data_IF_228445956305
#
_entry.id   IF_228445956305
#
_cell.length_a   1.000
_cell.length_b   1.000
_cell.length_c   1.000
_cell.angle_alpha   90.00
_cell.angle_beta   90.00
_cell.angle_gamma   90.00
#
_symmetry.space_group_name_H-M   'P 1'
#
loop_
_entity.id
_entity.type
_entity.pdbx_description
1 polymer ?
#
# COMPACT_ATOMS: atom_id res chain seq x y z
N UNK A 1 24.40 -45.13 28.09
CA UNK A 1 23.26 -43.97 27.93
C UNK A 1 22.75 -44.56 29.22
N UNK A 2 22.33 -43.97 29.86
CA UNK A 2 21.17 -44.59 30.34
C UNK A 2 19.72 -44.74 30.06
N UNK A 3 19.12 -45.68 30.39
CA UNK A 3 17.56 -46.26 30.08
C UNK A 3 17.01 -46.40 31.16
N UNK A 4 16.43 -45.44 31.50
CA UNK A 4 15.48 -45.31 32.46
C UNK A 4 14.00 -46.39 32.27
N UNK A 5 14.16 -47.25 33.49
CA UNK A 5 12.80 -48.60 33.27
C UNK A 5 11.83 -48.36 34.46
N UNK A 6 10.89 -47.35 33.36
CA UNK A 6 9.52 -47.24 34.33
C UNK A 6 8.63 -48.07 34.27
N UNK A 7 8.43 -48.65 35.46
CA UNK A 7 6.98 -49.81 35.87
C UNK A 7 6.45 -49.26 36.00
N UNK A 8 4.66 -49.17 35.19
CA UNK A 8 3.80 -48.25 35.70
C UNK A 8 3.25 -48.85 37.16
N UNK A 9 2.75 -48.15 37.92
CA UNK A 9 1.89 -48.77 38.99
C UNK A 9 1.14 -49.25 38.52
N UNK A 10 0.87 -50.36 39.93
CA UNK A 10 -0.49 -50.71 40.19
C UNK A 10 -1.76 -50.02 39.59
N UNK A 11 -2.59 -50.85 38.31
CA UNK A 11 -3.81 -50.61 38.38
C UNK A 11 -4.76 -49.94 39.09
N UNK A 12 -4.79 -50.14 40.65
CA UNK A 12 -5.31 -49.30 41.36
C UNK A 12 -5.08 -48.21 41.69
N UNK A 13 -3.96 -47.34 41.69
CA UNK A 13 -3.15 -46.34 41.82
C UNK A 13 -3.10 -45.34 40.93
N UNK A 14 -2.49 -45.53 39.15
CA UNK A 14 -2.99 -44.74 38.28
C UNK A 14 -3.02 -45.63 37.52
N UNK A 15 -3.74 -45.20 35.98
CA UNK A 15 -3.77 -45.67 35.01
C UNK A 15 -2.28 -45.55 33.84
N UNK A 16 -2.33 -46.78 33.27
CA UNK A 16 -1.04 -46.70 32.16
C UNK A 16 -1.23 -45.69 31.44
N UNK A 17 -1.89 -45.06 31.14
CA UNK A 17 -2.28 -44.20 30.40
C UNK A 17 -1.72 -42.75 30.92
N UNK A 18 -2.44 -42.27 32.20
CA UNK A 18 -1.91 -41.59 32.92
C UNK A 18 -0.15 -41.33 33.21
N UNK A 19 0.02 -42.65 33.27
CA UNK A 19 1.81 -43.17 33.74
C UNK A 19 2.32 -42.65 32.23
N UNK A 20 1.94 -42.73 31.10
CA UNK A 20 2.46 -42.60 29.60
C UNK A 20 2.02 -41.34 29.23
N UNK A 21 1.13 -40.65 29.79
CA UNK A 21 1.17 -39.13 29.28
C UNK A 21 2.07 -38.24 30.02
N UNK A 22 2.76 -38.57 31.14
CA UNK A 22 3.94 -37.90 31.73
C UNK A 22 5.01 -37.89 30.67
N UNK A 23 5.36 -38.84 30.53
CA UNK A 23 6.54 -39.53 29.44
C UNK A 23 6.29 -38.89 27.93
N UNK A 24 5.75 -39.49 27.44
CA UNK A 24 5.73 -38.83 25.86
C UNK A 24 5.75 -37.78 25.26
N UNK A 25 5.87 -36.39 26.08
CA UNK A 25 6.11 -35.20 26.24
C UNK A 25 7.66 -34.90 26.40
N UNK A 26 8.70 -35.65 27.19
CA UNK A 26 9.98 -35.49 27.44
C UNK A 26 10.73 -36.54 26.64
N UNK A 27 10.43 -37.89 26.63
CA UNK A 27 10.99 -39.10 25.89
C UNK A 27 9.90 -39.98 24.54
N UNK A 28 10.82 -40.32 24.18
CA UNK A 28 9.94 -41.40 23.03
C UNK A 28 10.20 -42.82 23.76
N UNK A 29 9.03 -43.09 24.53
CA UNK A 29 8.58 -44.39 25.19
C UNK A 29 8.76 -45.62 24.13
N UNK A 30 9.34 -46.57 24.91
CA UNK A 30 9.44 -48.17 24.25
C UNK A 30 7.98 -48.68 25.20
N UNK A 31 7.04 -49.02 24.94
CA UNK A 31 6.37 -49.82 25.81
C UNK A 31 5.95 -51.03 25.92
N UNK A 32 6.14 -52.11 26.40
CA UNK A 32 6.38 -53.45 26.76
C UNK A 32 4.74 -53.66 27.96
N UNK A 33 4.32 -54.65 27.19
CA UNK A 33 3.32 -54.86 27.73
C UNK A 33 3.22 -55.91 28.46
N UNK A 34 3.28 -56.66 29.29
CA UNK A 34 3.53 -58.54 30.22
C UNK A 34 2.17 -59.09 30.18
N UNK A 35 1.42 -60.00 29.91
CA UNK A 35 0.62 -61.11 30.10
C UNK A 35 1.17 -61.90 30.24
N UNK A 36 0.44 -62.58 31.75
CA UNK A 36 -0.05 -63.87 32.36
C UNK A 36 -0.57 -64.97 31.72
N UNK A 37 -1.94 -64.58 31.33
CA UNK A 37 -2.71 -65.43 31.19
C UNK A 37 -2.99 -65.69 29.41
N UNK A 38 -3.88 -66.62 28.99
CA UNK A 38 -3.47 -66.94 27.79
C UNK A 38 -4.85 -66.24 26.81
N UNK A 39 -5.53 -65.07 27.37
CA UNK A 39 -6.10 -64.27 26.70
C UNK A 39 -6.54 -62.97 27.64
N UNK A 40 -6.22 -61.73 26.64
CA UNK A 40 -6.73 -60.75 27.65
C UNK A 40 -7.44 -60.25 28.32
N UNK A 41 -7.97 -60.06 29.66
CA UNK A 41 -8.57 -59.55 30.77
C UNK A 41 -9.50 -58.38 29.83
N UNK A 42 -11.27 -58.46 30.66
CA UNK A 42 -11.58 -57.35 30.22
C UNK A 42 -10.88 -55.97 30.55
N UNK A 43 -10.11 -55.71 31.69
CA UNK A 43 -9.19 -54.69 31.79
C UNK A 43 -8.39 -54.20 30.66
N UNK A 44 -7.65 -55.18 30.16
CA UNK A 44 -6.25 -55.10 29.81
C UNK A 44 -6.95 -54.58 28.38
N UNK A 45 -8.05 -54.99 27.99
CA UNK A 45 -8.65 -54.74 26.64
C UNK A 45 -9.37 -53.16 26.57
N UNK A 46 -9.56 -52.72 27.72
CA UNK A 46 -9.97 -51.08 27.96
C UNK A 46 -8.90 -50.70 27.61
N UNK A 47 -7.47 -50.69 28.54
CA UNK A 47 -6.31 -50.27 28.93
C UNK A 47 -5.75 -50.00 27.91
N UNK A 48 -5.79 -51.03 26.73
CA UNK A 48 -5.00 -51.16 25.38
C UNK A 48 -5.55 -50.07 24.36
N UNK A 49 -6.93 -49.97 24.77
CA UNK A 49 -7.81 -49.30 23.68
C UNK A 49 -7.76 -47.70 23.95
N UNK A 50 -7.68 -47.53 25.31
CA UNK A 50 -7.55 -46.19 25.90
C UNK A 50 -6.04 -45.98 25.33
N UNK A 51 -4.95 -46.80 25.47
CA UNK A 51 -3.23 -46.31 25.21
C UNK A 51 -3.18 -45.78 23.28
N UNK A 52 -3.96 -47.10 22.55
CA UNK A 52 -4.14 -46.98 21.64
C UNK A 52 -4.61 -45.33 20.76
N UNK A 53 -5.71 -44.60 21.38
CA UNK A 53 -6.57 -44.10 21.15
C UNK A 53 -5.95 -42.62 20.93
N UNK A 54 -5.25 -42.51 22.46
CA UNK A 54 -4.77 -41.17 23.16
C UNK A 54 -3.09 -41.46 22.32
N UNK A 55 -2.54 -42.57 22.24
CA UNK A 55 -0.88 -42.08 21.74
C UNK A 55 -0.32 -43.00 20.46
N UNK A 56 -1.18 -44.04 19.90
CA UNK A 56 -0.82 -45.01 18.72
C UNK A 56 0.67 -45.08 18.77
N UNK A 57 0.96 -45.58 19.96
CA UNK A 57 2.56 -46.13 20.11
C UNK A 57 2.64 -47.54 19.75
N UNK A 58 3.64 -47.97 19.41
CA UNK A 58 3.78 -49.53 18.82
C UNK A 58 4.42 -50.31 20.14
N UNK A 59 3.48 -51.16 20.23
CA UNK A 59 3.96 -52.15 22.01
C UNK A 59 4.36 -53.39 21.75
N UNK A 60 5.36 -53.90 22.47
CA UNK A 60 5.74 -55.13 22.81
C UNK A 60 5.28 -56.13 23.91
N UNK A 61 4.17 -57.03 23.48
CA UNK A 61 3.64 -57.82 24.00
C UNK A 61 4.38 -59.59 24.37
N UNK A 62 4.73 -59.35 25.41
CA UNK A 62 5.52 -60.49 26.23
C UNK A 62 4.47 -61.44 26.97
N UNK A 63 4.02 -62.55 26.44
CA UNK A 63 3.30 -63.68 27.02
C UNK A 63 4.45 -64.18 28.36
N UNK A 64 4.01 -64.23 29.63
CA UNK A 64 5.01 -65.26 30.90
C UNK A 64 4.06 -65.78 31.61
N UNK A 65 4.21 -67.41 31.02
CA UNK A 65 3.44 -68.67 31.44
C UNK A 65 3.74 -68.69 32.99
N UNK A 66 2.58 -68.61 33.79
CA UNK A 66 2.70 -69.21 35.35
C UNK A 66 3.37 -70.52 35.56
N UNK A 67 4.66 -70.58 35.70
CA UNK A 67 5.03 -72.07 36.04
C UNK A 67 4.28 -72.59 37.13
N UNK A 68 3.29 -73.47 36.70
CA UNK A 68 2.35 -74.66 38.03
C UNK A 68 3.57 -76.07 37.43
N UNK A 69 4.28 -76.11 39.31
CA UNK A 69 5.38 -76.80 39.03
C UNK A 69 5.00 -78.34 38.33
N UNK A 70 4.97 -78.78 36.46
CA UNK A 70 4.54 -80.31 36.41
C UNK A 70 6.31 -80.09 35.62
N UNK A 71 6.44 -81.23 35.76
CA UNK A 71 7.74 -82.24 34.75
C UNK A 71 7.24 -82.10 33.02
N UNK A 72 9.09 -82.08 32.67
CA UNK A 72 8.73 -82.25 30.77
C UNK A 72 8.38 -83.23 30.77
N UNK A 73 7.22 -83.59 30.08
CA UNK A 73 6.21 -84.18 28.98
C UNK A 73 6.47 -83.57 27.78
N UNK A 74 7.46 -84.31 27.12
CA UNK A 74 7.29 -84.47 25.72
C UNK A 74 7.27 -83.34 24.72
N UNK A 75 8.15 -82.66 23.10
CA UNK A 75 7.90 -81.89 22.32
C UNK A 75 5.83 -81.71 21.65
N UNK A 76 5.32 -80.93 22.18
CA UNK A 76 3.93 -80.93 21.15
C UNK A 76 4.48 -79.78 20.35
N UNK A 77 4.41 -80.30 19.05
CA UNK A 77 4.29 -79.77 17.84
C UNK A 77 3.46 -78.13 18.09
N UNK A 78 3.77 -77.22 17.46
CA UNK A 78 3.38 -76.01 17.51
C UNK A 78 2.37 -75.96 16.63
N UNK A 79 0.73 -75.38 17.33
CA UNK A 79 -0.74 -75.10 16.34
C UNK A 79 -0.22 -74.54 15.22
N UNK A 80 -1.08 -75.22 14.21
CA UNK A 80 -1.27 -74.16 13.21
C UNK A 80 -1.99 -73.18 13.09
N UNK A 81 -2.33 -72.94 14.22
CA UNK A 81 -3.56 -72.24 14.41
C UNK A 81 -3.53 -70.77 15.11
N UNK A 82 -3.90 -69.21 15.00
CA UNK A 82 -3.10 -68.16 15.57
C UNK A 82 -3.44 -68.85 17.40
N UNK A 83 -2.94 -68.32 18.60
CA UNK A 83 -3.14 -68.12 19.38
C UNK A 83 -4.53 -67.15 19.49
N UNK A 84 -5.53 -67.61 20.74
CA UNK A 84 -6.31 -66.80 21.31
C UNK A 84 -5.91 -65.11 21.46
N UNK A 85 -4.48 -65.29 22.04
CA UNK A 85 -4.39 -63.60 22.52
C UNK A 85 -3.63 -63.21 21.07
N UNK A 86 -3.09 -63.76 20.49
CA UNK A 86 -3.27 -63.32 18.59
C UNK A 86 -4.01 -62.64 18.75
N UNK A 87 -5.02 -63.54 18.17
CA UNK A 87 -6.43 -62.65 17.96
C UNK A 87 -6.76 -61.51 18.18
N UNK A 88 -7.37 -61.69 19.76
CA UNK A 88 -7.34 -60.31 20.34
C UNK A 88 -7.05 -59.32 19.90
N UNK A 89 -5.74 -59.17 19.80
CA UNK A 89 -4.71 -57.79 19.74
C UNK A 89 -4.85 -57.86 18.17
N UNK A 90 -5.14 -58.61 16.91
CA UNK A 90 -5.63 -58.25 16.10
C UNK A 90 -6.52 -57.68 15.72
N UNK A 91 -7.61 -58.30 16.65
CA UNK A 91 -9.08 -57.27 16.94
C UNK A 91 -8.98 -56.06 17.38
N UNK A 92 -8.05 -55.53 18.07
CA UNK A 92 -7.53 -54.58 18.63
C UNK A 92 -6.48 -53.77 18.01
N UNK A 93 -6.39 -53.84 16.45
CA UNK A 93 -5.47 -53.76 15.76
C UNK A 93 -4.30 -53.26 16.12
N UNK A 94 -3.62 -53.91 16.61
CA UNK A 94 -2.13 -53.74 17.01
C UNK A 94 -1.21 -54.53 16.68
N UNK A 95 -1.64 -55.75 15.80
CA UNK A 95 -0.88 -56.91 15.34
C UNK A 95 -1.70 -56.27 13.60
N UNK A 96 -0.66 -56.44 12.56
CA UNK A 96 -0.77 -57.04 11.27
C UNK A 96 -1.35 -58.44 10.43
N UNK A 97 -2.39 -58.38 9.40
CA UNK A 97 -3.14 -59.61 9.52
C UNK A 97 -1.63 -60.29 8.30
N UNK A 98 -0.94 -59.64 8.13
CA UNK A 98 0.01 -59.73 6.81
C UNK A 98 1.32 -60.57 7.20
N UNK A 99 1.35 -60.93 8.20
CA UNK A 99 2.75 -61.73 8.83
C UNK A 99 2.42 -62.71 8.90
N UNK A 100 2.84 -64.12 8.50
CA UNK A 100 3.05 -65.67 9.08
C UNK A 100 3.93 -66.00 9.55
N UNK A 101 4.94 -65.42 9.40
CA UNK A 101 6.42 -65.45 10.27
C UNK A 101 6.13 -65.05 11.79
N UNK A 102 5.23 -64.03 12.29
CA UNK A 102 5.37 -63.48 13.58
C UNK A 102 6.45 -62.18 13.80
N UNK A 103 7.21 -62.24 12.76
CA UNK A 103 7.88 -60.86 12.48
C UNK A 103 7.06 -59.90 11.47
N UNK A 104 6.22 -58.70 12.92
CA UNK A 104 6.05 -57.55 12.37
C UNK A 104 6.57 -56.89 11.43
N UNK A 105 5.46 -55.97 10.85
CA UNK A 105 6.30 -54.54 9.98
C UNK A 105 7.29 -54.30 11.15
N UNK A 106 8.70 -53.64 10.57
CA UNK A 106 9.27 -52.85 11.44
C UNK A 106 9.27 -51.46 11.88
N UNK A 107 8.71 -51.86 13.03
CA UNK A 107 8.83 -50.11 14.16
C UNK A 107 6.74 -50.34 14.37
N UNK A 108 6.30 -51.50 13.92
CA UNK A 108 4.93 -52.19 14.91
C UNK A 108 5.02 -52.79 15.88
N UNK A 109 3.74 -52.80 16.34
CA UNK A 109 3.63 -53.76 17.53
C UNK A 109 3.76 -55.44 17.46
N UNK A 110 4.30 -56.03 18.19
CA UNK A 110 4.70 -56.92 18.47
C UNK A 110 4.03 -58.35 19.48
N UNK A 111 3.73 -59.90 19.15
CA UNK A 111 3.66 -60.11 20.33
C UNK A 111 4.53 -61.77 20.47
N UNK A 112 5.00 -61.61 21.84
CA UNK A 112 6.02 -62.91 21.70
C UNK A 112 5.82 -63.61 22.92
N UNK A 113 5.06 -65.18 22.43
CA UNK A 113 4.64 -65.84 23.72
C UNK A 113 5.72 -66.89 24.24
N UNK A 114 7.23 -66.87 23.54
CA UNK A 114 8.01 -67.68 24.36
C UNK A 114 8.69 -66.74 24.88
N UNK A 115 9.48 -67.29 26.30
CA UNK A 115 10.11 -66.51 27.07
C UNK A 115 11.77 -65.83 26.21
N UNK A 116 12.06 -67.61 25.63
CA UNK A 116 13.35 -67.11 24.76
C UNK A 116 13.84 -66.15 23.92
N UNK A 117 12.50 -66.16 23.36
CA UNK A 117 12.48 -64.68 22.33
C UNK A 117 12.05 -63.53 22.94
N UNK A 118 12.30 -63.25 24.10
CA UNK A 118 12.77 -61.60 24.82
C UNK A 118 13.64 -60.93 24.22
N UNK A 119 15.09 -61.75 23.98
CA UNK A 119 16.04 -60.93 23.21
C UNK A 119 15.23 -59.92 21.90
N UNK A 120 14.17 -60.42 21.38
CA UNK A 120 13.59 -59.44 20.34
C UNK A 120 13.39 -58.35 20.99
N UNK A 121 13.06 -57.75 21.99
CA UNK A 121 12.71 -56.81 22.68
C UNK A 121 14.01 -55.84 22.14
N UNK A 122 15.21 -55.68 22.17
CA UNK A 122 15.89 -55.02 21.25
C UNK A 122 16.16 -54.96 20.32
N UNK A 123 16.01 -55.24 19.52
CA UNK A 123 15.90 -55.28 17.92
C UNK A 123 14.39 -54.50 17.75
N UNK A 124 13.01 -54.62 18.59
CA UNK A 124 12.12 -54.04 18.65
C UNK A 124 12.51 -52.48 18.88
N UNK A 125 13.20 -52.38 19.68
CA UNK A 125 13.19 -50.79 20.23
C UNK A 125 14.27 -50.22 19.26
N UNK A 126 15.24 -50.69 18.73
CA UNK A 126 15.80 -50.35 17.72
C UNK A 126 15.00 -49.72 16.03
N UNK A 127 14.13 -50.94 15.90
CA UNK A 127 13.21 -50.38 15.14
C UNK A 127 11.84 -49.52 15.15
N UNK A 128 12.01 -49.52 16.23
CA UNK A 128 10.67 -48.42 16.87
C UNK A 128 11.54 -46.70 16.72
N UNK A 129 12.74 -46.86 17.36
CA UNK A 129 13.37 -45.73 17.38
C UNK A 129 14.04 -44.76 15.94
N UNK A 130 14.16 -45.78 15.27
CA UNK A 130 15.00 -45.97 13.96
C UNK A 130 13.53 -45.08 13.14
N UNK A 131 12.74 -46.06 13.22
CA UNK A 131 11.13 -45.30 12.45
C UNK A 131 11.14 -43.95 13.04
N UNK A 132 11.11 -43.25 14.23
CA UNK A 132 10.72 -42.10 14.70
C UNK A 132 11.82 -41.36 14.07
N UNK A 133 13.36 -41.39 14.18
CA UNK A 133 14.38 -40.83 13.74
C UNK A 133 14.39 -40.64 12.38
N UNK A 134 13.91 -41.39 11.35
CA UNK A 134 13.43 -41.04 9.85
C UNK A 134 12.26 -40.34 9.67
N UNK A 135 10.88 -40.16 10.53
CA UNK A 135 10.17 -39.37 10.25
C UNK A 135 10.31 -38.01 10.68
N UNK A 136 11.11 -38.03 11.85
CA UNK A 136 11.19 -36.51 12.39
C UNK A 136 12.47 -35.61 11.58
N UNK A 137 13.51 -36.31 10.75
CA UNK A 137 14.63 -36.46 9.76
C UNK A 137 13.83 -35.57 8.50
N UNK A 138 12.78 -36.76 8.36
CA UNK A 138 11.96 -36.41 7.05
C UNK A 138 10.94 -35.31 7.37
N UNK A 139 10.47 -34.79 8.10
CA UNK A 139 9.63 -33.61 8.63
C UNK A 139 10.22 -32.43 8.32
N UNK A 140 11.73 -32.35 8.97
CA UNK A 140 12.52 -31.27 9.66
C UNK A 140 13.31 -31.00 8.13
N UNK A 141 13.43 -31.90 6.92
CA UNK A 141 13.83 -31.98 5.59
C UNK A 141 13.24 -31.23 4.76
N UNK A 142 11.93 -31.86 5.03
CA UNK A 142 10.78 -30.63 4.48
C UNK A 142 10.12 -28.95 4.69
N UNK A 143 10.47 -29.27 6.24
CA UNK A 143 10.36 -27.56 6.77
C UNK A 143 11.55 -26.75 6.14
N UNK A 144 12.88 -27.50 6.30
CA UNK A 144 14.19 -26.66 5.77
C UNK A 144 13.99 -26.24 3.88
N UNK A 145 13.70 -27.55 3.41
CA UNK A 145 13.29 -27.83 2.43
C UNK A 145 12.44 -25.96 1.72
N UNK A 146 11.20 -25.63 2.05
CA UNK A 146 10.51 -25.33 2.21
C UNK A 146 11.06 -23.67 2.68
N UNK A 147 11.34 -23.20 3.62
CA UNK A 147 12.27 -22.16 4.26
C UNK A 147 13.25 -21.57 3.33
N UNK A 148 14.06 -22.47 3.00
CA UNK A 148 14.95 -22.17 1.49
C UNK A 148 14.55 -21.78 0.33
N UNK A 149 13.37 -22.37 0.23
CA UNK A 149 12.61 -21.64 -1.67
C UNK A 149 12.23 -20.78 -0.97
N UNK A 150 11.08 -19.97 0.01
CA UNK A 150 11.03 -19.22 0.16
C UNK A 150 11.98 -17.82 0.26
N UNK A 151 13.10 -18.30 1.27
CA UNK A 151 14.23 -17.14 1.04
C UNK A 151 15.11 -16.98 -0.04
N UNK A 152 15.16 -17.99 -1.48
CA UNK A 152 15.30 -18.02 -2.64
C UNK A 152 14.86 -17.03 -3.30
N UNK A 153 13.17 -17.45 -3.24
CA UNK A 153 12.09 -16.39 -4.14
C UNK A 153 12.39 -15.34 -3.48
N UNK A 154 12.11 -14.75 -2.50
CA UNK A 154 12.02 -13.64 -1.87
C UNK A 154 13.62 -12.81 -1.95
N UNK A 155 14.89 -13.25 -2.14
CA UNK A 155 16.26 -12.56 -2.70
C UNK A 155 15.35 -12.34 -4.08
N UNK A 156 15.45 -12.91 -5.04
CA UNK A 156 14.36 -13.14 -6.53
C UNK A 156 14.41 -11.58 -6.60
N UNK A 157 13.14 -11.60 -5.84
CA UNK A 157 11.96 -11.11 -5.95
C UNK A 157 12.93 -9.13 -5.39
N UNK A 158 13.36 -9.19 -4.24
CA UNK A 158 14.36 -8.30 -3.92
C UNK A 158 15.25 -7.85 -4.64
N UNK A 159 16.30 -8.72 -5.60
CA UNK A 159 17.00 -8.35 -6.73
C UNK A 159 16.03 -7.72 -7.88
N UNK A 160 14.99 -8.61 -8.04
CA UNK A 160 14.00 -7.63 -8.93
C UNK A 160 13.84 -6.45 -8.84
N UNK A 161 13.42 -6.26 -7.91
CA UNK A 161 12.99 -4.80 -7.65
C UNK A 161 13.86 -3.81 -7.06
N UNK A 162 15.33 -4.10 -6.85
CA UNK A 162 16.69 -3.22 -6.77
C UNK A 162 16.82 -2.89 -8.44
N UNK A 163 16.15 -3.47 -9.14
CA UNK A 163 16.75 -3.50 -10.96
C UNK A 163 15.74 -2.46 -11.39
N UNK A 164 14.89 -2.98 -11.13
CA UNK A 164 13.49 -2.44 -11.74
C UNK A 164 13.42 -1.13 -11.06
N UNK A 165 12.96 -0.82 -10.00
CA UNK A 165 12.51 0.42 -9.21
C UNK A 165 12.97 1.99 -9.40
N UNK A 166 14.87 1.73 -9.47
CA UNK A 166 15.64 2.40 -10.30
C UNK A 166 14.84 3.42 -11.48
N UNK A 167 14.81 2.02 -12.35
CA UNK A 167 14.62 2.81 -13.96
C UNK A 167 13.03 3.03 -14.08
N UNK A 168 12.26 2.44 -12.98
CA UNK A 168 11.02 3.42 -12.71
C UNK A 168 10.90 4.68 -12.78
N UNK A 169 11.74 4.72 -11.25
CA UNK A 169 12.17 6.27 -10.76
C UNK A 169 12.47 7.10 -11.74
N UNK A 170 13.51 6.83 -12.42
CA UNK A 170 14.21 7.75 -13.58
C UNK A 170 12.81 7.84 -14.75
N UNK A 171 12.35 6.94 -15.25
CA UNK A 171 11.07 7.03 -16.09
C UNK A 171 10.06 7.80 -15.36
N UNK A 172 9.66 7.64 -14.55
CA UNK A 172 9.06 8.67 -14.09
C UNK A 172 9.20 10.03 -13.86
N UNK A 173 10.70 10.33 -13.46
CA UNK A 173 11.19 11.73 -13.70
C UNK A 173 11.06 12.75 -14.21
N UNK A 174 11.92 11.48 -15.43
CA UNK A 174 11.83 12.21 -17.02
C UNK A 174 10.15 12.76 -17.77
N UNK A 175 9.68 12.01 -17.45
CA UNK A 175 7.15 11.77 -18.21
C UNK A 175 7.21 13.16 -17.34
N UNK A 176 7.68 13.57 -15.96
CA UNK A 176 7.13 15.25 -15.49
C UNK A 176 7.42 15.41 -15.60
N UNK A 177 9.27 15.76 -16.32
CA UNK A 177 9.73 16.81 -16.48
C UNK A 177 9.32 17.00 -18.11
N UNK A 178 9.10 16.26 -18.90
CA UNK A 178 8.48 16.51 -20.21
C UNK A 178 7.37 17.13 -19.65
N UNK A 179 6.38 16.70 -18.66
CA UNK A 179 4.80 17.36 -18.30
C UNK A 179 5.36 18.94 -17.83
N UNK A 180 6.23 19.02 -16.84
CA UNK A 180 6.73 20.48 -16.45
C UNK A 180 6.70 21.35 -17.56
N UNK A 181 7.75 20.78 -18.31
CA UNK A 181 8.11 21.95 -19.77
C UNK A 181 6.68 22.28 -20.86
N UNK A 182 5.76 21.41 -21.26
CA UNK A 182 4.33 21.72 -21.72
C UNK A 182 4.12 22.23 -20.51
N UNK A 183 3.46 22.11 -19.68
CA UNK A 183 2.97 22.98 -19.01
C UNK A 183 3.41 24.34 -19.01
N UNK A 184 4.37 24.61 -18.71
CA UNK A 184 5.02 25.66 -18.59
C UNK A 184 4.61 26.21 -20.08
N UNK A 185 5.06 25.72 -20.95
CA UNK A 185 5.03 25.91 -22.30
C UNK A 185 3.60 27.05 -22.59
N UNK A 186 2.49 26.13 -22.05
CA UNK A 186 0.82 26.52 -22.17
C UNK A 186 0.75 27.96 -21.09
N UNK A 187 1.33 27.93 -20.42
CA UNK A 187 1.05 28.93 -19.51
C UNK A 187 2.17 30.30 -19.97
N UNK A 188 3.23 30.22 -20.60
CA UNK A 188 3.96 31.23 -21.60
C UNK A 188 2.93 31.42 -22.53
N UNK A 189 2.41 30.84 -23.39
CA UNK A 189 1.64 31.28 -24.74
C UNK A 189 0.28 32.22 -24.10
N UNK A 190 -0.34 31.51 -23.26
CA UNK A 190 -1.32 32.16 -22.55
C UNK A 190 -1.52 33.20 -21.47
N UNK A 191 -0.27 33.34 -21.11
CA UNK A 191 -0.20 35.08 -21.07
C UNK A 191 0.02 36.37 -21.91
N UNK A 192 0.40 36.03 -23.21
CA UNK A 192 0.35 36.55 -24.27
C UNK A 192 -0.89 36.69 -24.98
N UNK A 193 -1.64 35.61 -25.05
CA UNK A 193 -3.04 35.77 -25.47
C UNK A 193 -4.07 36.68 -24.13
N UNK A 194 -3.93 36.60 -23.13
CA UNK A 194 -3.95 37.40 -21.71
C UNK A 194 -3.49 38.92 -22.24
N UNK A 195 -2.56 38.74 -22.62
CA UNK A 195 -2.44 40.23 -22.70
C UNK A 195 -2.18 41.17 -23.90
N UNK A 196 -3.30 40.74 -24.73
CA UNK A 196 -3.63 40.72 -26.04
C UNK A 196 -5.26 41.22 -25.76
N UNK A 197 -5.97 40.30 -25.06
CA UNK A 197 -6.97 40.26 -24.79
C UNK A 197 -7.25 41.49 -24.01
N UNK A 198 -6.72 41.91 -22.78
CA UNK A 198 -6.86 43.17 -22.28
C UNK A 198 -6.37 44.21 -23.23
N UNK A 199 -5.62 44.53 -23.77
CA UNK A 199 -5.48 45.36 -24.57
C UNK A 199 -6.49 45.08 -25.80
N UNK A 200 -7.16 44.35 -26.08
CA UNK A 200 -8.05 44.80 -27.21
C UNK A 200 -9.23 45.26 -26.13
N UNK A 201 -9.65 44.63 -24.92
CA UNK A 201 -10.30 45.15 -24.19
C UNK A 201 -10.26 47.18 -23.86
N UNK A 202 -9.28 47.62 -23.50
CA UNK A 202 -8.46 48.70 -23.31
C UNK A 202 -9.15 49.38 -24.86
N UNK A 203 -8.55 49.08 -25.50
CA UNK A 203 -9.20 49.50 -26.99
C UNK A 203 -10.26 49.54 -27.11
N UNK A 204 -11.16 48.81 -27.22
CA UNK A 204 -12.66 48.81 -27.17
C UNK A 204 -13.48 49.83 -25.97
N UNK A 205 -13.16 49.68 -24.94
CA UNK A 205 -14.10 50.48 -24.09
C UNK A 205 -13.54 52.12 -23.97
N UNK A 206 -12.11 52.44 -24.85
CA UNK A 206 -11.56 53.49 -25.14
C UNK A 206 -12.65 54.92 -24.96
N UNK A 207 -13.48 55.06 -26.01
CA UNK A 207 -14.35 55.77 -26.34
C UNK A 207 -15.02 55.78 -25.00
N UNK A 208 -15.69 54.66 -24.45
CA UNK A 208 -16.76 54.77 -23.64
C UNK A 208 -16.54 55.31 -22.41
N UNK A 209 -15.25 54.64 -22.20
CA UNK A 209 -14.66 55.69 -20.67
C UNK A 209 -14.32 57.31 -20.79
N UNK A 210 -13.98 57.27 -21.94
CA UNK A 210 -13.52 59.20 -22.29
C UNK A 210 -15.39 59.77 -22.24
N UNK A 211 -16.10 59.58 -23.18
CA UNK A 211 -18.30 59.82 -22.86
C UNK A 211 -18.45 59.65 -20.90
N UNK A 212 -18.19 58.13 -20.56
CA UNK A 212 -18.28 58.52 -18.79
C UNK A 212 -17.26 59.08 -18.07
N UNK A 213 -16.18 59.74 -18.42
CA UNK A 213 -15.46 60.69 -17.97
C UNK A 213 -15.68 62.03 -18.18
N UNK A 214 -16.08 62.41 -19.18
CA UNK A 214 -16.63 63.56 -19.92
C UNK A 214 -18.22 64.10 -19.26
N UNK A 215 -19.38 62.94 -18.71
CA UNK A 215 -20.25 63.43 -18.41
C UNK A 215 -20.56 62.90 -17.25
N UNK A 216 -19.44 63.15 -16.47
CA UNK A 216 -19.24 62.54 -14.79
C UNK A 216 -19.58 63.87 -13.91
N UNK A 217 -20.53 63.90 -13.05
CA UNK A 217 -20.52 64.59 -12.10
C UNK A 217 -20.03 64.42 -10.91
N UNK A 218 -19.10 65.35 -10.54
CA UNK A 218 -18.09 64.89 -9.61
C UNK A 218 -18.68 65.35 -7.63
N UNK A 219 -18.78 64.04 -6.96
CA UNK A 219 -18.93 64.29 -5.58
C UNK A 219 -18.42 64.98 -4.80
N UNK A 220 -18.69 65.92 -4.12
CA UNK A 220 -18.28 66.83 -2.62
C UNK A 220 -17.91 67.41 -3.19
N UNK A 221 -17.70 68.26 -4.71
CA UNK A 221 -16.56 69.25 -4.64
C UNK A 221 -17.78 70.24 -5.70
N UNK A 222 -17.98 71.73 -5.13
CA UNK A 222 -18.62 72.77 -6.28
C UNK A 222 -17.49 73.38 -7.11
N UNK A 223 -17.87 72.85 -8.18
CA UNK A 223 -17.39 73.77 -9.18
C UNK A 223 -17.85 75.15 -9.74
N UNK A 224 -17.36 75.90 -9.53
CA UNK A 224 -17.26 77.34 -9.41
C UNK A 224 -17.95 77.76 -10.92
N UNK A 225 -18.99 78.21 -11.51
CA UNK A 225 -19.30 78.25 -12.67
C UNK A 225 -18.62 79.59 -13.40
N UNK A 226 -18.08 80.51 -12.74
CA UNK A 226 -17.67 81.84 -13.10
C UNK A 226 -16.05 82.03 -13.94
N UNK A 227 -15.99 80.80 -13.99
CA UNK A 227 -14.50 80.60 -14.16
C UNK A 227 -12.99 81.17 -13.21
N UNK A 228 -13.36 81.33 -12.38
CA UNK A 228 -12.34 81.26 -10.83
C UNK A 228 -11.74 79.92 -10.78
N UNK A 229 -9.77 80.11 -10.76
CA UNK A 229 -9.67 78.98 -10.76
C UNK A 229 -10.02 77.62 -9.53
N UNK A 230 -10.08 76.64 -9.80
CA UNK A 230 -10.36 75.39 -8.67
C UNK A 230 -9.45 75.10 -7.99
N UNK A 231 -9.40 74.96 -6.38
CA UNK A 231 -8.68 74.99 -5.55
C UNK A 231 -8.05 73.80 -5.89
N UNK A 232 -6.26 73.35 -5.51
CA UNK A 232 -5.68 72.36 -6.00
C UNK A 232 -5.95 71.43 -5.34
N UNK A 233 -6.76 71.30 -4.12
CA UNK A 233 -7.28 69.57 -3.68
C UNK A 233 -8.34 69.49 -3.83
N UNK A 234 -9.20 70.13 -4.69
CA UNK A 234 -10.61 69.78 -5.55
C UNK A 234 -10.43 69.70 -6.88
N UNK A 235 -9.34 69.77 -7.57
CA UNK A 235 -8.61 68.96 -9.01
C UNK A 235 -7.96 67.80 -8.33
N UNK A 236 -7.11 67.66 -6.81
CA UNK A 236 -7.17 65.87 -7.02
C UNK A 236 -8.04 65.26 -6.71
N UNK A 237 -9.06 65.66 -6.12
CA UNK A 237 -10.17 64.77 -5.58
C UNK A 237 -11.07 64.40 -6.87
N UNK A 238 -11.06 66.07 -8.01
CA UNK A 238 -11.51 64.98 -9.36
C UNK A 238 -10.79 64.08 -9.99
N UNK A 239 -9.46 64.41 -10.23
CA UNK A 239 -8.48 63.43 -10.74
C UNK A 239 -8.48 61.87 -10.13
N UNK A 240 -8.66 61.85 -8.45
CA UNK A 240 -9.14 60.62 -8.02
C UNK A 240 -10.27 59.91 -8.29
N UNK A 241 -11.46 60.98 -8.25
CA UNK A 241 -12.80 60.22 -8.90
C UNK A 241 -12.58 59.55 -10.13
N UNK A 242 -12.23 60.19 -10.99
CA UNK A 242 -12.35 60.17 -12.75
C UNK A 242 -10.98 58.61 -12.62
N UNK A 243 -10.24 58.41 -11.84
CA UNK A 243 -9.48 57.67 -11.89
C UNK A 243 -10.34 56.25 -11.37
N UNK A 244 -10.53 56.27 -10.25
CA UNK A 244 -11.73 55.28 -9.37
C UNK A 244 -12.48 54.76 -10.55
N UNK A 245 -13.04 55.45 -11.23
CA UNK A 245 -14.41 55.35 -12.11
C UNK A 245 -13.52 54.11 -13.29
N UNK A 246 -12.54 55.09 -13.96
CA UNK A 246 -11.54 53.74 -14.71
C UNK A 246 -11.38 52.67 -14.72
N UNK A 247 -11.14 52.75 -13.59
CA UNK A 247 -10.26 51.40 -12.55
C UNK A 247 -11.26 51.07 -12.54
N UNK A 248 -12.39 51.17 -11.95
CA UNK A 248 -13.89 49.90 -11.60
C UNK A 248 -14.27 49.34 -12.98
N UNK A 249 -14.57 50.30 -13.58
CA UNK A 249 -15.38 49.66 -15.15
C UNK A 249 -14.37 48.69 -15.85
N UNK A 250 -13.00 49.38 -16.32
CA UNK A 250 -12.16 48.63 -16.89
C UNK A 250 -12.10 47.29 -16.25
N UNK A 251 -11.91 47.04 -14.88
CA UNK A 251 -11.18 45.88 -13.54
C UNK A 251 -12.61 45.14 -13.81
N UNK A 252 -13.94 45.58 -13.56
CA UNK A 252 -15.13 44.47 -14.61
C UNK A 252 -14.97 44.30 -15.96
N UNK A 253 -15.13 44.69 -16.84
CA UNK A 253 -14.67 44.41 -17.89
C UNK A 253 -13.57 43.08 -18.37
N UNK A 254 -12.31 43.76 -18.06
CA UNK A 254 -11.30 42.55 -17.95
C UNK A 254 -11.15 41.34 -17.03
N UNK A 255 -12.30 41.55 -15.54
CA UNK A 255 -12.10 40.32 -14.60
C UNK A 255 -13.49 39.91 -15.44
N UNK A 256 -14.49 39.73 -16.08
CA UNK A 256 -15.17 38.89 -16.81
C UNK A 256 -14.73 38.21 -17.96
N UNK A 257 -13.84 38.78 -18.48
CA UNK A 257 -12.97 38.14 -20.06
C UNK A 257 -12.05 36.99 -19.48
N UNK A 258 -11.34 37.69 -18.17
CA UNK A 258 -9.97 36.60 -17.68
C UNK A 258 -10.58 35.40 -16.81
N UNK A 259 -12.01 35.42 -16.47
CA UNK A 259 -12.66 34.26 -15.75
C UNK A 259 -12.59 33.04 -16.75
N UNK A 260 -13.19 33.78 -17.94
CA UNK A 260 -13.04 32.65 -18.61
C UNK A 260 -11.82 32.26 -19.48
N UNK A 261 -10.86 32.66 -19.67
CA UNK A 261 -9.60 32.70 -20.11
C UNK A 261 -8.48 31.67 -18.91
N UNK A 262 -8.97 32.00 -17.46
CA UNK A 262 -8.57 31.04 -16.67
C UNK A 262 -8.85 30.11 -16.27
N UNK A 263 -10.23 29.75 -16.43
CA UNK A 263 -10.79 28.33 -15.95
C UNK A 263 -10.78 27.67 -17.75
N UNK A 264 -10.78 28.06 -18.45
CA UNK A 264 -10.13 27.28 -20.10
C UNK A 264 -8.35 26.57 -19.87
N UNK A 265 -7.21 28.02 -19.10
CA UNK A 265 -6.24 26.97 -18.83
C UNK A 265 -6.08 26.20 -17.39
N UNK A 266 -7.24 26.38 -16.55
CA UNK A 266 -7.29 25.05 -15.62
C UNK A 266 -8.11 24.06 -16.21
N UNK A 267 -9.17 24.06 -17.44
CA UNK A 267 -9.36 22.96 -17.52
C UNK A 267 -8.77 22.14 -18.76
N UNK A 268 -7.70 22.89 -19.64
CA UNK A 268 -6.73 22.70 -20.44
C UNK A 268 -5.47 21.78 -20.10
N UNK A 269 -4.99 22.41 -18.91
CA UNK A 269 -3.88 21.79 -17.53
C UNK A 269 -4.27 20.62 -17.22
N UNK A 270 -5.74 20.40 -16.42
CA UNK A 270 -6.01 19.17 -15.73
C UNK A 270 -6.10 18.12 -16.74
N UNK A 271 -6.62 18.29 -18.05
CA UNK A 271 -7.13 17.57 -19.27
C UNK A 271 -6.11 17.19 -19.59
N UNK A 272 -4.26 17.60 -20.02
CA UNK A 272 -3.42 17.51 -20.38
C UNK A 272 -2.88 16.48 -19.11
N UNK A 273 -2.83 16.71 -18.09
CA UNK A 273 -2.55 15.92 -16.61
C UNK A 273 -2.82 14.30 -16.84
N UNK A 274 -4.34 14.52 -16.58
CA UNK A 274 -5.11 13.23 -16.67
C UNK A 274 -4.79 12.52 -18.10
N UNK A 275 -4.49 12.58 -19.14
CA UNK A 275 -4.26 12.18 -20.54
C UNK A 275 -2.47 11.68 -20.39
N UNK A 276 -1.73 12.22 -19.48
CA UNK A 276 -0.13 11.78 -19.69
C UNK A 276 0.06 10.87 -18.19
N UNK A 277 -1.07 11.17 -17.15
CA UNK A 277 -1.19 9.93 -16.01
C UNK A 277 -1.46 8.74 -16.85
N UNK A 278 -2.56 8.61 -17.51
CA UNK A 278 -3.25 7.69 -18.32
C UNK A 278 -2.42 7.12 -19.14
N UNK A 279 -2.04 7.51 -19.77
CA UNK A 279 -0.56 6.98 -20.54
C UNK A 279 0.92 6.56 -20.29
N UNK A 280 1.14 7.19 -18.76
CA UNK A 280 2.18 6.51 -17.62
C UNK A 280 1.61 4.79 -16.91
N UNK A 281 0.22 4.90 -17.21
CA UNK A 281 -0.48 3.73 -16.29
C UNK A 281 -0.05 2.48 -17.46
N UNK A 282 -0.72 2.67 -19.10
CA UNK A 282 -0.78 2.20 -20.29
C UNK A 282 0.41 1.57 -20.42
N UNK A 283 1.42 2.85 -20.65
CA UNK A 283 3.03 2.41 -21.10
C UNK A 283 3.23 1.09 -20.18
N UNK A 284 3.43 1.52 -19.22
CA UNK A 284 4.04 0.73 -17.85
C UNK A 284 3.03 -1.07 -18.14
N UNK A 285 2.05 -1.26 -18.04
CA UNK A 285 1.20 -2.10 -18.26
C UNK A 285 1.85 -3.14 -19.39
N UNK A 286 2.26 -2.44 -20.72
CA UNK A 286 3.02 -3.07 -22.07
C UNK A 286 4.44 -2.97 -22.50
N UNK A 287 4.99 -2.81 -20.86
CA UNK A 287 6.59 -2.96 -20.97
C UNK A 287 7.46 -4.01 -20.18
N UNK A 288 6.55 -4.65 -19.43
CA UNK A 288 7.31 -5.64 -18.36
C UNK A 288 7.32 -7.19 -18.11
N UNK A 289 5.92 -7.58 -19.05
CA UNK A 289 5.49 -8.65 -19.23
C UNK A 289 5.00 -9.09 -20.27
N UNK A 290 5.53 -10.46 -20.80
CA UNK A 290 5.14 -11.76 -21.21
C UNK A 290 3.82 -11.81 -20.10
N UNK A 291 2.81 -12.14 -21.07
CA UNK A 291 1.43 -13.39 -20.17
C UNK A 291 1.89 -14.60 -19.65
N UNK A 292 2.64 -14.50 -18.39
CA UNK A 292 2.07 -15.87 -17.26
C UNK A 292 1.40 -15.44 -16.42
N UNK A 293 0.28 -16.43 -16.09
CA UNK A 293 -0.75 -16.18 -15.02
C UNK A 293 0.08 -17.00 -13.51
N UNK A 294 -0.31 -16.11 -12.40
CA UNK A 294 -1.49 -16.59 -11.60
C UNK A 294 -1.38 -15.79 -10.69
N UNK A 295 -2.13 -15.85 -9.72
CA UNK A 295 -3.08 -15.31 -8.93
C UNK A 295 -2.73 -14.33 -7.86
N UNK A 296 -1.40 -14.41 -7.55
CA UNK A 296 -0.62 -13.83 -6.38
C UNK A 296 0.31 -12.22 -6.53
N UNK A 297 -0.13 -12.20 -7.66
CA UNK A 297 0.34 -10.80 -8.70
C UNK A 297 0.01 -9.50 -7.93
N UNK A 298 -1.45 -9.61 -7.31
CA UNK A 298 -2.35 -8.51 -7.53
C UNK A 298 -2.01 -7.68 -6.16
N UNK A 299 -1.19 -8.03 -4.99
CA UNK A 299 -1.65 -7.29 -3.77
C UNK A 299 0.11 -6.33 -4.25
N UNK A 300 0.94 -6.87 -4.88
CA UNK A 300 2.24 -5.75 -5.13
C UNK A 300 2.07 -5.10 -6.22
N UNK A 301 1.11 -5.23 -6.92
CA UNK A 301 1.07 -4.47 -7.97
C UNK A 301 -0.36 -3.43 -7.89
N UNK A 302 -0.75 -3.26 -6.62
CA UNK A 302 -1.50 -2.27 -6.35
C UNK A 302 -0.57 -1.34 -5.66
N UNK A 303 -0.03 -1.54 -5.02
CA UNK A 303 0.66 -0.88 -3.80
C UNK A 303 1.80 -0.02 -4.57
N UNK A 304 2.11 -0.02 -5.93
CA UNK A 304 3.10 1.28 -6.12
C UNK A 304 2.66 2.00 -7.60
N UNK A 305 1.75 1.34 -8.20
CA UNK A 305 1.07 2.00 -9.12
C UNK A 305 -0.14 2.93 -8.59
N UNK A 306 -0.17 3.03 -7.80
CA UNK A 306 -1.44 3.22 -7.00
C UNK A 306 -0.82 4.78 -5.97
N UNK A 307 0.80 4.42 -5.51
CA UNK A 307 1.42 5.60 -4.76
C UNK A 307 1.84 7.29 -5.61
N UNK A 308 2.17 6.87 -7.09
CA UNK A 308 2.58 8.00 -7.68
C UNK A 308 0.66 7.92 -8.20
N UNK A 309 -0.04 7.85 -8.77
CA UNK A 309 -0.75 8.20 -8.88
C UNK A 309 -1.71 9.04 -7.96
N UNK A 310 -2.12 8.22 -6.76
CA UNK A 310 -2.57 8.95 -5.70
C UNK A 310 -2.22 10.16 -4.84
N UNK A 311 -0.60 10.24 -5.38
CA UNK A 311 0.01 11.45 -4.63
C UNK A 311 -0.09 12.91 -5.59
N UNK A 312 -0.01 12.43 -7.09
CA UNK A 312 0.25 13.30 -7.96
C UNK A 312 -1.32 14.12 -7.73
N UNK A 313 -2.60 13.04 -7.76
CA UNK A 313 -4.07 13.60 -7.32
C UNK A 313 -4.31 14.27 -6.40
N UNK A 314 -3.77 13.96 -5.33
CA UNK A 314 -3.87 14.63 -4.06
C UNK A 314 -3.10 16.09 -3.69
N UNK A 315 -1.81 15.98 -4.42
CA UNK A 315 -0.79 17.32 -4.41
C UNK A 315 -1.34 17.94 -5.46
N UNK A 316 -2.26 17.71 -6.58
CA UNK A 316 -3.29 18.34 -7.15
C UNK A 316 -4.08 19.21 -6.98
N UNK A 317 -5.01 18.30 -6.38
CA UNK A 317 -6.53 18.38 -5.95
C UNK A 317 -6.46 19.34 -4.99
N UNK A 318 -5.87 19.34 -3.95
CA UNK A 318 -5.00 20.48 -2.78
C UNK A 318 -4.40 21.91 -3.40
N UNK A 319 -3.41 21.86 -4.17
CA UNK A 319 -3.36 23.29 -4.41
C UNK A 319 -4.05 24.09 -5.59
N UNK A 320 -5.36 23.01 -6.15
CA UNK A 320 -6.14 23.68 -7.36
C UNK A 320 -7.30 23.80 -6.33
N UNK A 321 -8.15 22.95 -5.07
CA UNK A 321 -9.17 23.37 -4.64
C UNK A 321 -9.24 24.51 -3.58
N UNK A 322 -7.83 25.54 -2.91
CA UNK A 322 -7.56 26.01 -1.69
C UNK A 322 -7.23 27.18 -2.18
N UNK A 323 -6.62 27.33 -3.39
CA UNK A 323 -6.44 29.01 -3.97
C UNK A 323 -7.11 29.67 -4.94
N UNK A 324 -8.06 28.96 -5.46
CA UNK A 324 -9.20 29.77 -6.26
C UNK A 324 -10.49 29.93 -6.03
N UNK A 325 -11.12 29.55 -4.30
CA UNK A 325 -12.54 29.88 -3.80
C UNK A 325 -12.10 30.95 -3.02
N UNK A 326 -10.68 31.38 -3.00
CA UNK A 326 -10.49 32.99 -2.27
C UNK A 326 -10.59 34.02 -3.39
N UNK A 327 -11.77 35.13 -3.30
CA UNK A 327 -11.51 36.22 -4.14
C UNK A 327 -10.25 36.41 -4.35
N UNK A 328 -10.00 36.77 -5.78
CA UNK A 328 -8.70 37.37 -6.73
C UNK A 328 -8.67 38.58 -5.75
N UNK A 329 -7.71 38.71 -5.17
CA UNK A 329 -6.82 40.41 -4.35
C UNK A 329 -7.52 41.05 -5.56
N UNK A 330 -7.89 42.24 -5.51
CA UNK A 330 -8.18 42.99 -6.61
C UNK A 330 -6.71 43.01 -7.30
N UNK A 331 -7.00 42.99 -8.94
CA UNK A 331 -5.85 43.08 -9.98
C UNK A 331 -4.85 43.79 -10.54
N UNK A 332 -5.46 44.86 -9.51
CA UNK A 332 -4.72 46.36 -8.71
C UNK A 332 -4.72 46.63 -7.65
N UNK A 333 -3.44 46.67 -6.93
CA UNK A 333 -2.94 47.45 -5.66
C UNK A 333 -3.41 49.18 -6.27
N UNK A 334 -4.20 49.49 -5.62
CA UNK A 334 -4.95 51.05 -5.55
C UNK A 334 -3.77 51.72 -5.46
N UNK A 335 -2.42 51.17 -5.22
CA UNK A 335 -1.22 52.34 -4.56
C UNK A 335 -0.32 52.67 -5.69
N UNK A 336 -0.45 51.88 -7.30
CA UNK A 336 0.65 51.87 -8.10
C UNK A 336 0.71 52.99 -9.42
N UNK A 337 -0.53 53.28 -9.29
CA UNK A 337 -1.05 54.52 -10.31
C UNK A 337 -0.63 55.92 -10.24
N UNK A 338 0.03 56.44 -9.01
CA UNK A 338 -0.22 57.54 -8.67
C UNK A 338 0.72 58.26 -8.89
N UNK A 339 1.86 57.59 -9.44
CA UNK A 339 3.05 58.86 -9.49
C UNK A 339 3.33 59.43 -11.08
N UNK A 340 2.59 59.04 -12.11
CA UNK A 340 2.84 59.82 -13.56
C UNK A 340 1.96 60.32 -14.20
N UNK A 341 1.35 61.81 -13.64
CA UNK A 341 0.80 62.78 -14.43
C UNK A 341 1.18 63.50 -14.38
N UNK A 342 1.37 64.59 -15.44
CA UNK A 342 2.03 66.08 -15.27
C UNK A 342 0.68 66.91 -14.88
N UNK A 343 1.35 67.23 -13.32
CA UNK A 343 0.38 68.39 -12.78
C UNK A 343 -0.36 69.99 -13.16
N UNK A 344 -0.30 70.01 -14.68
CA UNK A 344 -0.84 71.36 -14.65
C UNK A 344 -1.87 71.46 -14.31
N UNK A 345 -2.58 72.42 -13.81
CA UNK A 345 -3.73 73.21 -12.83
C UNK A 345 -4.73 73.77 -14.30
N UNK A 346 -5.49 73.38 -14.58
CA UNK A 346 -6.47 73.77 -15.68
C UNK A 346 -6.90 74.79 -15.36
N UNK A 347 -7.64 75.94 -15.53
CA UNK A 347 -8.14 77.04 -15.59
C UNK A 347 -9.87 76.71 -15.66
N UNK A 348 -10.17 75.58 -15.73
CA UNK A 348 -11.64 75.44 -15.91
C UNK A 348 -11.57 73.53 -15.93
N UNK A 349 -12.54 73.24 -15.03
CA UNK A 349 -12.72 71.64 -15.23
C UNK A 349 -13.64 71.65 -16.11
N UNK A 350 -13.33 71.42 -17.43
CA UNK A 350 -14.25 71.19 -18.73
C UNK A 350 -14.41 69.21 -18.98
N UNK A 351 -15.24 69.54 -19.87
CA UNK A 351 -15.70 68.18 -20.27
C UNK A 351 -14.04 67.46 -20.94
N UNK A 352 -13.36 68.53 -21.69
CA UNK A 352 -12.29 67.92 -22.64
C UNK A 352 -10.64 67.81 -21.81
N UNK A 353 -11.02 68.17 -20.62
CA UNK A 353 -10.02 68.05 -19.12
C UNK A 353 -10.46 66.66 -18.92
N UNK A 354 -11.33 66.54 -18.67
CA UNK A 354 -12.30 65.43 -17.89
C UNK A 354 -11.55 64.40 -18.98
N UNK A 355 -11.70 64.35 -20.30
CA UNK A 355 -11.21 63.21 -21.42
C UNK A 355 -9.89 63.35 -20.93
N UNK A 356 -9.17 64.38 -21.06
CA UNK A 356 -7.52 63.97 -21.13
C UNK A 356 -7.09 63.24 -20.14
N UNK A 357 -7.53 63.40 -18.56
CA UNK A 357 -7.27 63.00 -17.16
C UNK A 357 -7.64 61.16 -17.58
N UNK A 358 -8.66 61.06 -18.30
CA UNK A 358 -9.01 59.72 -18.26
C UNK A 358 -8.08 59.02 -19.25
N UNK A 359 -7.85 59.86 -20.58
CA UNK A 359 -7.08 59.14 -21.55
C UNK A 359 -5.35 58.83 -20.73
N UNK A 360 -5.03 59.79 -20.22
CA UNK A 360 -3.75 59.59 -19.21
C UNK A 360 -3.63 58.27 -18.51
N UNK A 361 -4.98 58.40 -17.82
CA UNK A 361 -4.95 57.11 -16.91
C UNK A 361 -5.10 56.10 -17.33
N UNK A 362 -5.60 55.92 -18.71
CA UNK A 362 -5.61 54.66 -19.90
C UNK A 362 -4.54 54.45 -20.08
N UNK A 363 -3.59 55.24 -20.43
CA UNK A 363 -2.41 54.71 -21.07
C UNK A 363 -1.55 54.39 -19.73
N UNK A 364 -1.60 54.71 -18.32
CA UNK A 364 -1.11 54.46 -17.40
C UNK A 364 -1.22 53.40 -17.01
N UNK A 365 -2.41 52.56 -17.28
CA UNK A 365 -2.26 50.81 -17.49
C UNK A 365 -1.80 50.15 -17.96
N UNK A 366 -0.41 49.20 -17.75
CA UNK A 366 0.29 48.43 -18.17
C UNK A 366 -0.45 47.15 -18.48
N UNK A 367 -1.03 46.65 -19.66
CA UNK A 367 -1.99 45.82 -20.06
C UNK A 367 -0.70 43.94 -19.79
N UNK A 368 1.18 44.57 -19.71
CA UNK A 368 2.14 43.57 -19.94
C UNK A 368 1.59 43.48 -18.41
N UNK A 369 2.11 44.10 -17.07
CA UNK A 369 2.42 44.06 -15.75
C UNK A 369 1.13 43.47 -15.51
N UNK A 370 -0.08 43.33 -15.80
CA UNK A 370 -1.13 42.71 -15.39
C UNK A 370 -1.06 41.34 -15.62
N UNK A 371 -0.81 41.02 -17.02
CA UNK A 371 -0.83 39.42 -17.24
C UNK A 371 0.52 38.94 -16.90
N UNK A 372 1.25 39.34 -17.22
CA UNK A 372 2.54 39.04 -16.31
C UNK A 372 2.12 38.48 -14.65
N UNK A 373 1.18 39.30 -13.60
CA UNK A 373 1.01 39.37 -12.15
C UNK A 373 0.44 37.50 -12.40
N UNK A 374 -0.82 37.62 -13.50
CA UNK A 374 -1.34 36.46 -13.32
C UNK A 374 -0.43 35.22 -13.67
N UNK A 375 0.37 35.20 -14.43
CA UNK A 375 0.86 33.99 -15.15
C UNK A 375 1.91 33.63 -14.33
N UNK A 376 2.87 34.74 -13.85
CA UNK A 376 3.78 34.95 -12.70
C UNK A 376 3.14 33.60 -11.33
N UNK A 377 1.47 33.74 -11.36
CA UNK A 377 1.13 32.94 -9.96
C UNK A 377 1.16 31.94 -10.31
N UNK A 378 0.42 31.37 -11.67
CA UNK A 378 0.43 29.91 -12.22
C UNK A 378 1.62 29.27 -12.35
N UNK A 379 2.80 30.20 -12.77
CA UNK A 379 4.54 29.95 -12.71
C UNK A 379 4.94 29.24 -11.88
N UNK A 380 4.84 30.52 -10.46
CA UNK A 380 5.39 29.72 -9.27
C UNK A 380 4.59 28.31 -8.99
N UNK A 381 3.16 28.43 -8.67
CA UNK A 381 2.59 26.94 -7.97
C UNK A 381 3.10 25.91 -8.88
N UNK A 382 3.45 26.42 -10.51
CA UNK A 382 3.93 25.09 -11.33
C UNK A 382 5.32 24.42 -10.51
N UNK A 383 6.07 25.89 -10.77
CA UNK A 383 7.18 25.36 -9.99
C UNK A 383 7.47 24.49 -8.55
N UNK A 384 6.63 25.13 -7.51
CA UNK A 384 6.68 24.48 -6.28
C UNK A 384 6.08 22.98 -5.91
N UNK A 385 5.14 22.60 -6.90
CA UNK A 385 4.71 21.25 -7.46
C UNK A 385 5.42 20.75 -8.38
N UNK A 386 6.45 21.19 -9.40
CA UNK A 386 7.23 20.36 -9.96
C UNK A 386 8.57 19.92 -8.59
N UNK A 387 8.79 21.23 -7.76
CA UNK A 387 9.84 20.87 -6.63
C UNK A 387 9.52 19.92 -5.55
N UNK A 388 7.90 19.62 -4.94
CA UNK A 388 7.86 19.16 -4.28
C UNK A 388 7.42 17.64 -5.02
N UNK A 389 7.76 17.45 -6.46
CA UNK A 389 7.64 15.82 -6.98
C UNK A 389 9.01 15.61 -6.87
N UNK A 390 9.73 16.23 -7.58
CA UNK A 390 11.48 15.87 -7.23
C UNK A 390 11.96 15.59 -5.81
N UNK A 391 11.24 16.21 -4.68
CA UNK A 391 11.65 16.28 -3.42
C UNK A 391 11.25 14.36 -3.11
N UNK A 392 9.57 14.51 -3.07
CA UNK A 392 9.06 13.16 -3.01
C UNK A 392 10.07 12.29 -3.38
N UNK A 393 10.08 11.73 -4.73
CA UNK A 393 10.92 10.88 -5.59
C UNK A 393 12.24 10.43 -4.73
N UNK A 394 12.84 11.86 -4.51
CA UNK A 394 14.24 11.34 -3.51
C UNK A 394 13.94 10.46 -2.07
N UNK A 395 12.76 10.80 -1.44
CA UNK A 395 11.97 10.07 0.01
C UNK A 395 11.97 8.64 -0.75
N UNK A 396 11.82 8.51 -1.89
CA UNK A 396 11.46 6.44 -2.07
C UNK A 396 12.36 6.18 -2.70
N UNK A 397 13.51 6.59 -2.39
CA UNK A 397 15.69 5.67 -2.68
C UNK A 397 15.73 5.52 -1.21
#
# INVERSE_FOLDING_TARGET
>A
QEVDIVVAPCRGFQSAEATLAEFVNQALPVVTFAISEPRLSPRDRAELREIKEKFSLPIFFLRIPEEAGREPTSPKKPPKDKSPLHLQLLELQYLSPSSPCGCGVPGSSMLVEQPEKLRLLSSFCRQVLQKHLVEAATRLSEVHGRCLNTCINQAFDMQRDLQITPKRLEYTRRKESELYESLMGIANRKQEEMREMIVDTLGSMKEELLEDAASMEFRDIIIPENGEPVSSKDIKRCIQQIQELIISRLNQAVANKLISSVDYLRESFVGTLERCLRSLEESWEGSVLPARGDRDRDRAREGSVHVTSNYLKQVWDWEISLGMGEPMAPCFPRSQIIQRLSWVSPPAVSSDWKRKVAQEAIESLSASKLAKSICSQFRTRLNCSHEAFAASLRQVR
#
